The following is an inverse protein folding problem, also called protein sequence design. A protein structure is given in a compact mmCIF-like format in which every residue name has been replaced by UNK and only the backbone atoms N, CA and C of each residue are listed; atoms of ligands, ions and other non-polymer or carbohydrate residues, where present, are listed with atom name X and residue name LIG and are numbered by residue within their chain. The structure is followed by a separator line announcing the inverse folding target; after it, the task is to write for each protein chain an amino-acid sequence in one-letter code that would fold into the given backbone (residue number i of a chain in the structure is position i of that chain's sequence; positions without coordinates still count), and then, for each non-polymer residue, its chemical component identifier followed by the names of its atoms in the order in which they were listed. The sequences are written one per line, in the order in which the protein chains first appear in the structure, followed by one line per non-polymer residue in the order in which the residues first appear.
data_IF_414235255541
#
_entry.id   IF_414235255541
#
_cell.length_a   1.000
_cell.length_b   1.000
_cell.length_c   1.000
_cell.angle_alpha   90.00
_cell.angle_beta   90.00
_cell.angle_gamma   90.00
#
_symmetry.space_group_name_H-M   'P 1'
#
loop_
_entity.id
_entity.type
_entity.pdbx_description
1 polymer ?
#
# COMPACT_ATOMS: atom_id res chain seq x y z
N UNK A 1 14.68 -4.14 -22.68
CA UNK A 1 14.18 -4.61 -21.55
C UNK A 1 13.95 -3.23 -20.90
N UNK A 2 12.73 -3.05 -20.87
CA UNK A 2 12.23 -1.13 -20.10
C UNK A 2 13.10 -0.43 -19.19
N UNK A 3 13.42 0.89 -19.19
CA UNK A 3 13.69 1.55 -17.82
C UNK A 3 12.96 0.90 -16.72
N UNK A 4 13.13 1.33 -15.25
CA UNK A 4 13.04 1.44 -13.90
C UNK A 4 11.93 1.90 -13.87
N UNK A 5 11.52 3.28 -14.21
CA UNK A 5 10.38 4.07 -14.20
C UNK A 5 9.19 3.28 -14.74
N UNK A 6 9.30 3.40 -15.91
CA UNK A 6 8.35 2.78 -16.82
C UNK A 6 8.03 1.16 -16.53
N UNK A 7 8.88 0.63 -16.27
CA UNK A 7 8.49 -0.50 -15.27
C UNK A 7 7.58 -0.37 -14.00
N UNK A 8 8.40 0.30 -13.39
CA UNK A 8 7.13 0.98 -12.31
C UNK A 8 5.57 1.56 -12.95
N UNK A 9 5.57 2.66 -13.29
CA UNK A 9 4.51 3.03 -14.14
C UNK A 9 3.57 1.74 -14.57
N UNK A 10 4.29 0.71 -15.81
CA UNK A 10 3.23 -0.17 -16.04
C UNK A 10 2.94 -1.16 -14.77
N UNK A 11 3.81 -1.82 -13.66
CA UNK A 11 3.64 -2.55 -12.81
C UNK A 11 2.32 -1.62 -12.35
N UNK A 12 2.61 -0.32 -11.97
CA UNK A 12 1.55 -0.18 -11.30
C UNK A 12 -0.20 -0.14 -11.51
N UNK A 13 -0.31 0.41 -13.29
CA UNK A 13 -1.67 0.27 -13.74
C UNK A 13 -1.91 -1.38 -13.88
N UNK A 14 -1.36 -2.45 -13.77
CA UNK A 14 -1.46 -3.97 -13.65
C UNK A 14 -1.24 -4.03 -12.51
N UNK A 15 -1.70 -3.65 -11.51
CA UNK A 15 -2.10 -4.51 -9.95
C UNK A 15 -3.32 -4.56 -10.03
N UNK A 16 -4.06 -4.26 -10.77
CA UNK A 16 -5.44 -4.57 -10.60
C UNK A 16 -6.06 -6.08 -11.67
N UNK A 17 -5.05 -6.42 -12.81
CA UNK A 17 -5.18 -7.29 -13.59
C UNK A 17 -5.02 -8.89 -13.01
N UNK A 18 -4.81 -9.34 -11.47
CA UNK A 18 -4.59 -10.08 -11.12
C UNK A 18 -4.00 -11.66 -11.94
N UNK A 19 -3.25 -10.98 -12.47
CA UNK A 19 -2.17 -11.73 -13.25
C UNK A 19 -2.60 -12.26 -14.58
N UNK A 20 -3.86 -11.69 -14.89
CA UNK A 20 -4.27 -11.65 -16.55
C UNK A 20 -3.19 -11.10 -17.55
N UNK A 21 -2.51 -12.29 -18.03
CA UNK A 21 -1.37 -12.15 -19.05
C UNK A 21 -1.91 -11.30 -20.15
N UNK A 22 -3.60 -11.42 -20.50
CA UNK A 22 -3.79 -10.61 -22.06
C UNK A 22 -3.94 -9.58 -21.63
N UNK A 23 -4.70 -9.25 -20.08
CA UNK A 23 -4.64 -8.13 -19.85
C UNK A 23 -3.16 -6.86 -19.79
N UNK A 24 -2.32 -7.22 -19.15
CA UNK A 24 -1.01 -6.79 -18.67
C UNK A 24 -0.35 -6.56 -19.82
N UNK A 25 -0.56 -7.32 -21.58
CA UNK A 25 -0.33 -7.14 -22.48
C UNK A 25 -0.88 -5.83 -23.71
N UNK A 26 -2.54 -6.06 -22.97
CA UNK A 26 -2.96 -4.72 -23.86
C UNK A 26 -2.50 -3.44 -23.05
N UNK A 27 -2.30 -3.62 -21.95
CA UNK A 27 -1.92 -2.30 -21.10
C UNK A 27 -0.28 -2.15 -21.39
N UNK A 28 0.81 -2.98 -21.50
CA UNK A 28 1.70 -2.70 -22.12
C UNK A 28 1.92 -1.78 -23.54
N UNK A 29 1.03 -2.31 -24.58
CA UNK A 29 0.99 -1.64 -25.53
C UNK A 29 -0.37 -0.58 -25.80
N UNK A 30 -1.16 -0.30 -24.90
CA UNK A 30 -1.18 1.58 -24.72
C UNK A 30 -0.08 2.06 -24.43
N UNK A 31 0.72 1.68 -23.56
CA UNK A 31 2.18 2.64 -23.25
C UNK A 31 3.37 2.17 -24.33
N UNK A 32 3.11 1.41 -25.24
CA UNK A 32 3.94 1.69 -26.36
C UNK A 32 5.16 0.84 -26.38
N UNK A 33 4.72 -0.58 -25.20
CA UNK A 33 5.56 -1.66 -24.83
C UNK A 33 5.06 -2.82 -25.84
N UNK A 34 5.81 -3.78 -26.26
CA UNK A 34 5.88 -4.89 -26.96
C UNK A 34 5.25 -5.87 -25.80
N UNK A 35 4.55 -7.09 -26.02
CA UNK A 35 4.23 -8.47 -24.94
C UNK A 35 5.38 -9.07 -24.99
N UNK A 36 6.26 -8.82 -25.87
CA UNK A 36 7.76 -9.75 -25.86
C UNK A 36 9.04 -8.93 -24.73
N UNK A 37 8.45 -7.71 -24.87
CA UNK A 37 9.65 -6.27 -24.08
C UNK A 37 8.91 -6.51 -23.01
N UNK A 38 7.72 -6.70 -22.77
CA UNK A 38 6.90 -7.01 -21.30
C UNK A 38 7.49 -7.77 -20.61
N UNK A 39 7.44 -9.53 -21.38
CA UNK A 39 7.56 -10.14 -20.77
C UNK A 39 9.29 -10.21 -19.77
N UNK A 40 10.14 -9.87 -21.09
CA UNK A 40 11.62 -9.97 -20.94
C UNK A 40 12.07 -8.90 -19.61
N UNK A 41 11.16 -7.47 -19.36
CA UNK A 41 11.04 -6.51 -18.37
C UNK A 41 10.35 -7.16 -17.31
N UNK A 42 9.28 -7.73 -16.92
CA UNK A 42 9.09 -8.48 -15.82
C UNK A 42 9.79 -9.93 -15.14
N UNK A 43 10.18 -10.42 -16.16
CA UNK A 43 11.29 -11.70 -15.39
C UNK A 43 12.69 -10.85 -15.45
N UNK A 44 12.95 -9.57 -15.67
CA UNK A 44 14.57 -9.58 -15.54
C UNK A 44 14.40 -8.51 -14.14
N UNK A 45 13.41 -7.79 -14.17
CA UNK A 45 13.28 -6.59 -12.79
C UNK A 45 12.67 -7.51 -11.74
N UNK A 46 11.77 -8.40 -11.61
CA UNK A 46 11.93 -9.55 -10.71
C UNK A 46 13.37 -10.13 -10.34
N UNK A 47 14.06 -10.95 -11.03
CA UNK A 47 15.04 -11.73 -10.97
C UNK A 47 15.98 -10.70 -10.50
N UNK A 48 16.09 -9.16 -10.37
CA UNK A 48 17.21 -8.49 -9.75
C UNK A 48 16.66 -8.24 -8.48
N UNK A 49 15.44 -7.95 -8.34
CA UNK A 49 14.87 -7.50 -7.17
C UNK A 49 14.71 -8.82 -5.80
N UNK A 50 15.00 -9.88 -6.59
CA UNK A 50 15.27 -11.05 -5.42
C UNK A 50 16.23 -11.26 -5.49
N UNK A 51 17.58 -10.88 -6.15
CA UNK A 51 18.98 -11.11 -6.21
C UNK A 51 19.91 -10.57 -4.62
N UNK A 52 20.62 -11.90 -4.11
CA UNK A 52 20.95 -11.22 -2.95
C UNK A 52 22.20 -10.34 -3.00
N UNK A 53 22.93 -10.90 -4.14
CA UNK A 53 23.90 -9.56 -4.90
C UNK A 53 23.59 -8.43 -4.92
N UNK A 54 22.33 -8.05 -5.79
CA UNK A 54 21.92 -6.69 -5.47
C UNK A 54 21.61 -6.07 -4.03
N UNK A 55 21.19 -6.92 -3.03
CA UNK A 55 21.28 -5.93 -1.94
C UNK A 55 20.09 -4.94 -1.51
N UNK A 56 18.99 -5.71 -2.10
CA UNK A 56 17.83 -4.82 -2.73
C UNK A 56 17.83 -3.36 -3.07
N UNK A 57 19.10 -3.10 -3.46
CA UNK A 57 19.33 -2.15 -4.19
C UNK A 57 18.00 -1.37 -5.49
N UNK A 58 18.17 -2.21 -5.92
CA UNK A 58 16.81 -2.55 -6.94
C UNK A 58 15.40 -2.37 -6.38
N UNK A 59 15.01 -2.97 -5.10
CA UNK A 59 13.89 -3.02 -4.85
C UNK A 59 13.92 -1.43 -3.99
N UNK A 60 14.86 -0.99 -3.35
CA UNK A 60 14.67 0.59 -2.61
C UNK A 60 14.30 1.50 -3.61
N UNK A 61 15.40 1.27 -4.85
CA UNK A 61 14.80 2.61 -5.87
C UNK A 61 13.36 2.11 -6.80
N UNK A 62 13.00 0.92 -6.50
CA UNK A 62 11.69 0.32 -7.47
C UNK A 62 10.45 1.26 -6.42
N UNK A 63 10.11 1.11 -4.72
CA UNK A 63 8.91 0.98 -4.54
C UNK A 63 8.71 2.36 -4.58
N UNK A 64 9.82 3.85 -4.42
CA UNK A 64 8.89 4.95 -4.09
C UNK A 64 8.76 5.60 -5.80
N UNK A 65 9.13 5.16 -6.93
CA UNK A 65 8.54 4.74 -8.28
C UNK A 65 6.86 4.22 -8.09
N UNK A 66 7.40 3.24 -7.71
CA UNK A 66 5.88 2.52 -8.00
C UNK A 66 4.61 3.19 -7.15
N UNK A 67 4.89 3.20 -5.93
CA UNK A 67 4.38 4.29 -5.22
C UNK A 67 3.60 5.22 -5.97
N UNK A 68 4.70 6.40 -6.60
CA UNK A 68 4.22 7.83 -6.83
C UNK A 68 2.96 7.11 -8.26
N UNK A 69 3.86 6.39 -9.13
CA UNK A 69 2.83 5.67 -10.30
C UNK A 69 1.30 4.99 -9.49
N UNK A 70 1.57 4.18 -8.34
CA UNK A 70 0.10 4.11 -8.70
C UNK A 70 -0.75 5.32 -8.04
N UNK A 71 -0.13 6.17 -7.11
CA UNK A 71 -1.05 7.66 -6.87
C UNK A 71 -1.61 8.52 -7.94
N UNK A 72 -1.09 8.44 -8.83
CA UNK A 72 -0.87 8.94 -10.23
C UNK A 72 -2.24 8.08 -10.59
N UNK A 73 -1.84 6.92 -11.27
CA UNK A 73 -3.10 6.15 -11.75
C UNK A 73 -4.57 6.75 -11.02
N UNK A 74 -4.36 6.24 -9.75
CA UNK A 74 -5.51 7.12 -9.04
C UNK A 74 -6.20 8.74 -8.80
N UNK A 75 -5.32 9.32 -9.61
CA UNK A 75 -5.30 10.70 -9.87
C UNK A 75 -5.26 11.26 -8.33
N UNK A 76 -4.41 11.09 -7.37
CA UNK A 76 -4.41 11.18 -6.02
C UNK A 76 -5.41 11.02 -5.21
N UNK A 77 -6.79 10.25 -5.69
CA UNK A 77 -7.48 9.61 -4.84
C UNK A 77 -6.78 8.56 -3.78
N UNK A 78 -7.14 8.71 -2.69
CA UNK A 78 -7.07 7.90 -1.19
C UNK A 78 -7.24 6.15 -1.86
N UNK A 79 -6.31 5.64 -1.47
CA UNK A 79 -6.37 3.90 -1.68
C UNK A 79 -6.98 3.04 -0.90
N UNK A 80 -7.89 3.43 0.20
CA UNK A 80 -9.09 3.58 0.75
C UNK A 80 -9.10 4.63 1.88
N UNK A 81 -10.52 4.54 2.15
CA UNK A 81 -11.23 5.97 2.81
C UNK A 81 -10.11 5.55 4.36
N UNK A 82 -9.98 6.90 5.27
CA UNK A 82 -9.45 7.22 6.31
C UNK A 82 -10.42 6.44 7.93
N UNK A 83 -11.74 5.91 7.11
CA UNK A 83 -12.52 5.47 8.20
C UNK A 83 -11.94 3.40 8.00
N UNK A 84 -11.86 3.08 6.92
CA UNK A 84 -11.27 1.90 6.71
C UNK A 84 -10.14 1.95 7.46
N UNK A 85 -9.44 2.93 7.24
CA UNK A 85 -7.87 2.93 7.70
C UNK A 85 -7.99 2.71 9.34
N UNK A 86 -8.83 3.69 9.74
CA UNK A 86 -8.76 3.61 11.46
C UNK A 86 -9.14 2.36 11.75
N UNK A 87 -10.46 1.79 10.96
CA UNK A 87 -10.99 0.51 11.73
C UNK A 87 -10.32 -0.77 11.69
N UNK A 88 -9.38 -0.94 10.67
CA UNK A 88 -8.30 -1.62 10.37
C UNK A 88 -6.87 -1.71 11.47
N UNK A 89 -6.23 -0.10 12.18
CA UNK A 89 -5.61 0.28 12.80
C UNK A 89 -6.37 -0.34 14.06
N UNK A 90 -7.64 -0.24 14.81
CA UNK A 90 -8.13 -0.43 15.94
C UNK A 90 -8.54 -1.63 16.17
N UNK A 91 -8.59 -2.82 15.25
CA UNK A 91 -8.69 -4.02 15.37
C UNK A 91 -7.65 -4.54 15.01
N UNK A 92 -5.94 -4.50 14.87
CA UNK A 92 -5.53 -4.88 14.55
C UNK A 92 -4.48 -4.42 15.97
N UNK A 93 -4.48 -3.51 16.61
CA UNK A 93 -4.26 -3.17 17.64
C UNK A 93 -5.08 -3.75 19.26
N UNK A 94 -6.03 -3.67 18.82
CA UNK A 94 -6.90 -4.15 19.89
C UNK A 94 -7.95 -5.72 20.28
N UNK A 95 -7.74 -6.36 19.00
CA UNK A 95 -8.45 -7.57 19.02
C UNK A 95 -7.78 -8.55 19.43
N UNK A 96 -8.09 -9.98 20.37
CA UNK A 96 -8.21 -10.38 20.84
C UNK A 96 -9.03 -11.91 20.27
N UNK A 97 -8.05 -13.07 20.78
CA UNK A 97 -8.62 -14.27 20.00
C UNK A 97 -9.41 -15.00 21.54
N UNK A 98 -10.03 -15.72 21.51
CA UNK A 98 -10.51 -16.22 22.50
C UNK A 98 -9.55 -16.70 23.94
N UNK A 99 -8.28 -16.90 23.59
CA UNK A 99 -7.71 -16.95 24.33
C UNK A 99 -6.84 -15.69 25.06
N UNK A 100 -7.19 -14.80 24.61
CA UNK A 100 -6.97 -13.36 24.99
C UNK A 100 -5.29 -12.80 24.21
N UNK A 101 -4.87 -13.91 23.41
CA UNK A 101 -3.63 -13.35 22.47
C UNK A 101 -4.34 -12.42 21.14
N UNK A 102 -3.24 -11.33 20.93
CA UNK A 102 -4.08 -10.58 20.06
C UNK A 102 -3.85 -11.04 18.19
N UNK A 103 -4.97 -11.19 17.99
CA UNK A 103 -5.02 -11.68 16.17
C UNK A 103 -4.31 -11.25 15.60
N UNK A 104 -3.95 -12.40 14.90
CA UNK A 104 -2.94 -11.63 13.76
C UNK A 104 -3.02 -11.30 12.87
N UNK A 105 -2.53 -9.88 12.28
CA UNK A 105 -2.81 -8.82 11.11
C UNK A 105 -3.39 -9.26 10.22
N UNK A 106 -2.58 -10.41 9.38
CA UNK A 106 -3.38 -10.48 8.15
C UNK A 106 -4.69 -11.31 8.10
N UNK A 107 -5.10 -12.13 9.02
CA UNK A 107 -6.47 -12.20 9.46
C UNK A 107 -7.56 -10.95 9.81
N UNK A 108 -6.99 -10.13 10.53
CA UNK A 108 -7.66 -8.39 10.61
C UNK A 108 -7.63 -7.59 9.28
N UNK A 109 -6.46 -8.17 8.35
CA UNK A 109 -6.71 -7.34 6.87
C UNK A 109 -7.53 -8.61 5.65
N UNK A 110 -7.49 -9.76 6.33
CA UNK A 110 -8.63 -10.51 4.92
C UNK A 110 -9.76 -10.51 5.71
N UNK A 111 -10.65 -9.97 6.64
CA UNK A 111 -11.49 -10.40 7.47
C UNK A 111 -12.27 -9.03 6.67
N UNK A 112 -11.66 -7.67 6.53
CA UNK A 112 -11.88 -6.49 6.20
C UNK A 112 -11.92 -6.30 4.50
N UNK A 113 -11.93 -7.51 3.66
CA UNK A 113 -11.58 -7.58 2.66
C UNK A 113 -10.33 -6.59 1.95
N UNK A 114 -9.40 -6.80 2.86
CA UNK A 114 -7.80 -6.09 2.38
C UNK A 114 -7.11 -6.96 1.86
N UNK A 115 -6.29 -6.96 1.17
CA UNK A 115 -5.02 -7.51 0.24
C UNK A 115 -3.72 -6.68 1.09
N UNK A 116 -2.62 -8.12 1.69
CA UNK A 116 -1.59 -7.28 2.06
C UNK A 116 -1.07 -5.87 1.03
N UNK A 117 -0.69 -6.00 -0.35
CA UNK A 117 -0.28 -4.83 -0.89
C UNK A 117 -0.87 -3.29 -0.74
N UNK A 118 -2.47 -4.01 -0.93
CA UNK A 118 -3.33 -3.14 -1.35
C UNK A 118 -2.95 -2.09 0.50
N UNK A 119 -3.02 -3.06 1.62
CA UNK A 119 -2.79 -2.21 3.35
C UNK A 119 -1.37 -1.33 3.10
N UNK A 120 -0.23 -1.93 3.08
CA UNK A 120 0.96 -1.32 2.55
C UNK A 120 1.06 -0.08 1.40
N UNK A 121 0.29 -0.06 0.61
CA UNK A 121 -0.36 1.30 0.09
C UNK A 121 -1.21 2.37 0.68
N UNK A 122 -2.15 1.29 1.56
CA UNK A 122 -2.89 2.59 2.30
C UNK A 122 -1.91 2.67 3.65
N UNK A 123 -1.14 2.43 4.23
CA UNK A 123 -0.23 2.57 5.26
C UNK A 123 0.42 3.51 4.48
N UNK A 124 1.41 3.82 3.30
CA UNK A 124 1.90 4.91 2.64
C UNK A 124 1.25 5.89 2.51
N UNK A 125 0.22 6.18 2.18
CA UNK A 125 -0.73 7.11 1.83
C UNK A 125 -1.39 7.73 3.23
N UNK A 126 -1.82 7.33 4.08
CA UNK A 126 -2.24 8.04 5.59
C UNK A 126 -1.30 8.04 6.60
N UNK A 127 -0.34 6.97 6.87
CA UNK A 127 0.75 7.03 7.68
C UNK A 127 1.44 8.51 7.65
N UNK A 128 1.93 8.95 6.83
CA UNK A 128 2.42 10.64 6.81
C UNK A 128 1.66 11.73 6.69
N UNK A 129 0.15 11.61 6.66
CA UNK A 129 -0.69 12.35 6.91
C UNK A 129 -1.45 12.25 8.22
N UNK A 130 -1.73 11.33 9.05
CA UNK A 130 -2.14 11.21 10.32
C UNK A 130 -1.40 10.65 11.58
N UNK A 131 -0.30 10.38 10.83
CA UNK A 131 0.48 10.23 12.20
C UNK A 131 1.50 10.97 13.52
N UNK A 132 2.93 11.46 13.04
CA UNK A 132 3.05 12.55 13.08
C UNK A 132 3.48 13.66 12.39
N UNK A 133 3.66 14.87 13.46
CA UNK A 133 3.89 16.13 12.83
C UNK A 133 5.67 16.76 12.26
N UNK A 134 5.92 15.34 12.51
CA UNK A 134 7.54 15.20 12.55
C UNK A 134 7.97 14.00 12.30
N UNK A 135 8.99 14.04 11.35
CA UNK A 135 9.77 12.68 11.25
C UNK A 135 11.36 12.82 11.40
N UNK A 136 11.47 11.94 12.21
CA UNK A 136 13.19 12.15 12.94
C UNK A 136 13.48 13.36 13.47
N UNK A 137 12.63 14.25 13.77
CA UNK A 137 12.87 15.90 14.59
C UNK A 137 13.01 16.79 13.57
N UNK A 138 12.20 16.19 11.82
CA UNK A 138 12.18 17.09 11.02
C UNK A 138 10.53 17.61 10.79
N UNK A 139 9.92 18.36 10.35
CA UNK A 139 8.78 18.72 9.94
C UNK A 139 8.31 17.81 8.75
N UNK A 140 7.34 17.06 9.19
CA UNK A 140 6.54 16.84 8.30
C UNK A 140 5.71 17.50 7.09
N UNK A 141 6.30 17.46 5.65
CA UNK A 141 5.49 17.97 5.01
C UNK A 141 4.17 17.94 4.68
N UNK A 142 3.60 16.43 4.59
CA UNK A 142 2.60 15.26 4.43
C UNK A 142 1.64 15.70 5.50
N UNK A 143 2.14 16.30 6.81
CA UNK A 143 1.16 16.11 7.73
C UNK A 143 0.20 16.99 7.83
N UNK A 144 -1.78 16.29 7.86
CA UNK A 144 -2.37 17.08 7.88
C UNK A 144 -3.09 16.96 9.10
N UNK A 145 -3.29 18.10 10.06
CA UNK A 145 -3.39 18.07 11.37
C UNK A 145 -5.25 17.76 11.61
N UNK A 146 -5.92 18.32 10.38
CA UNK A 146 -7.55 17.77 10.26
C UNK A 146 -7.68 16.55 10.13
N UNK A 147 -7.16 16.08 9.47
CA UNK A 147 -6.72 14.60 8.99
C UNK A 147 -6.34 13.73 10.39
N UNK A 148 -5.54 14.03 10.88
CA UNK A 148 -4.78 13.16 12.01
C UNK A 148 -6.05 13.31 13.03
N UNK A 149 -6.69 14.68 13.52
CA UNK A 149 -7.12 14.54 14.44
C UNK A 149 -8.49 13.58 14.19
N UNK A 150 -9.08 13.57 12.93
CA UNK A 150 -10.27 12.98 12.61
C UNK A 150 -9.75 11.15 12.61
N UNK A 151 -8.40 11.06 12.37
CA UNK A 151 -7.47 9.56 12.50
C UNK A 151 -8.30 8.78 14.17
N UNK A 152 -8.14 10.36 14.72
CA UNK A 152 -7.75 9.99 16.60
C UNK A 152 -9.05 9.45 16.76
N UNK A 153 -10.22 10.31 16.43
CA UNK A 153 -11.52 10.40 16.88
C UNK A 153 -12.15 9.13 16.00
N UNK A 154 -11.70 8.58 15.00
CA UNK A 154 -12.01 7.05 14.51
C UNK A 154 -11.62 6.64 15.44
N UNK A 155 -10.21 6.35 15.88
CA UNK A 155 -9.27 4.93 15.90
C UNK A 155 -9.92 5.06 17.56
N UNK A 156 -10.35 5.98 18.41
CA UNK A 156 -11.16 6.22 19.69
C UNK A 156 -12.67 5.03 19.59
N UNK A 157 -12.96 5.73 18.78
CA UNK A 157 -14.75 4.76 18.19
C UNK A 157 -14.41 3.70 18.02
N UNK A 158 -13.39 3.17 17.14
CA UNK A 158 -13.37 1.60 17.07
C UNK A 158 -12.64 0.81 17.68
N UNK A 159 -11.73 1.30 18.66
CA UNK A 159 -11.36 0.79 19.71
C UNK A 159 -12.79 0.62 20.67
N UNK A 160 -12.93 1.37 20.92
CA UNK A 160 -14.14 1.30 21.96
C UNK A 160 -15.29 0.33 21.41
N UNK A 161 -15.63 0.66 19.90
CA UNK A 161 -16.07 -0.92 19.68
C UNK A 161 -15.78 -2.27 20.13
N UNK A 162 -14.51 -2.49 19.67
CA UNK A 162 -13.47 -3.56 19.47
C UNK A 162 -13.55 -4.24 20.67
N UNK A 163 -13.43 -3.49 22.11
CA UNK A 163 -13.46 -3.50 23.30
C UNK A 163 -14.96 -3.65 23.53
N UNK A 164 -15.89 -3.37 23.05
CA UNK A 164 -17.49 -3.51 23.82
C UNK A 164 -17.25 -2.08 24.49
N UNK A 165 -17.04 -0.84 25.01
CA UNK A 165 -17.32 0.13 25.79
C UNK A 165 -18.31 1.12 25.00
N UNK A 166 -19.11 1.17 25.77
CA UNK A 166 -20.35 2.04 25.93
C UNK A 166 -19.88 3.72 26.26
N UNK A 167 -19.58 4.60 25.44
CA UNK A 167 -19.89 5.82 26.02
C UNK A 167 -20.50 6.87 25.88
#
# INVERSE_FOLDING_TARGET
MIPLEQYAELAALMANTAGDESLEFAIAAEHGVSAEEWKASKAGWTAKMSDPADMGKTALAFMPLYQAAQAKARGGAEPCTLDTYAKIHAEMAFRKDPLGNQVHYMLVLAENGMAQPLWLECEGYWTPRVGADTILGQPNPQFDPAQAQRFRELMQREGDRVQGIVR
#
